data_IF_152234612044
#
_entry.id   IF_152234612044
#
_cell.length_a   1.000
_cell.length_b   1.000
_cell.length_c   1.000
_cell.angle_alpha   90.00
_cell.angle_beta   90.00
_cell.angle_gamma   90.00
#
_symmetry.space_group_name_H-M   'P 1'
#
loop_
_entity.id
_entity.type
_entity.pdbx_description
1 polymer ?
#
# COMPACT_ATOMS: atom_id res chain seq x y z
N UNK A 1 1.93 -26.98 5.29
CA UNK A 1 1.03 -25.90 4.86
C UNK A 1 -0.11 -26.61 3.39
N UNK A 2 -0.98 -26.69 3.74
CA UNK A 2 -1.64 -27.18 2.57
C UNK A 2 -1.34 -26.18 1.56
N UNK A 3 -1.16 -26.89 0.23
CA UNK A 3 -1.71 -26.29 -1.19
C UNK A 3 -2.42 -25.48 -1.77
N UNK A 4 -4.08 -25.34 -1.28
CA UNK A 4 -4.66 -24.64 -1.54
C UNK A 4 -4.33 -22.93 -0.80
N UNK A 5 -3.87 -23.35 0.73
CA UNK A 5 -3.86 -21.92 1.53
C UNK A 5 -2.14 -21.92 1.18
N UNK A 6 -1.24 -22.21 0.45
CA UNK A 6 -0.45 -21.80 0.26
C UNK A 6 -0.29 -20.73 -1.23
N UNK A 7 -1.19 -21.39 -1.79
CA UNK A 7 -1.78 -20.72 -3.15
C UNK A 7 -2.27 -19.27 -2.56
N UNK A 8 -3.43 -19.53 -2.49
CA UNK A 8 -3.94 -18.20 -1.37
C UNK A 8 -3.24 -17.20 -0.85
N UNK A 9 -2.41 -17.43 -0.11
CA UNK A 9 -1.35 -17.06 0.76
C UNK A 9 -0.45 -16.22 0.10
N UNK A 10 0.29 -16.62 -0.79
CA UNK A 10 1.15 -16.33 -2.09
C UNK A 10 0.95 -15.07 -3.25
N UNK A 11 -0.77 -15.61 -3.18
CA UNK A 11 -1.54 -14.19 -4.27
C UNK A 11 -1.38 -13.29 -3.39
N UNK A 12 -2.33 -13.54 -1.93
CA UNK A 12 -2.45 -11.97 -1.06
C UNK A 12 -1.13 -11.34 -1.23
N UNK A 13 -0.28 -12.15 -0.72
CA UNK A 13 1.28 -11.13 -0.67
C UNK A 13 1.61 -10.79 -1.93
N UNK A 14 1.50 -11.08 -3.22
CA UNK A 14 2.04 -10.85 -4.08
C UNK A 14 0.98 -8.92 -4.64
N UNK A 15 -0.24 -9.58 -4.34
CA UNK A 15 -1.38 -8.28 -4.27
C UNK A 15 -0.93 -6.98 -3.52
N UNK A 16 -0.67 -7.50 -2.27
CA UNK A 16 -0.39 -6.94 -1.31
C UNK A 16 0.92 -5.79 -1.34
N UNK A 17 2.22 -6.66 -2.15
CA UNK A 17 3.49 -5.86 -2.61
C UNK A 17 2.43 -4.83 -3.66
N UNK A 18 1.98 -5.66 -4.92
CA UNK A 18 1.97 -4.78 -5.92
C UNK A 18 0.60 -3.54 -6.09
N UNK A 19 -0.03 -4.12 -5.37
CA UNK A 19 -1.35 -2.48 -5.72
C UNK A 19 -0.60 -1.55 -4.82
N UNK A 20 -0.32 -1.40 -3.97
CA UNK A 20 -0.05 -0.24 -3.62
C UNK A 20 1.36 0.94 -4.40
N UNK A 21 2.07 -0.08 -4.77
CA UNK A 21 2.99 0.43 -5.75
C UNK A 21 2.73 0.72 -7.05
N UNK A 22 1.40 0.15 -7.69
CA UNK A 22 0.61 0.45 -8.74
C UNK A 22 -0.50 2.11 -8.46
N UNK A 23 -0.92 2.48 -7.10
CA UNK A 23 -1.08 3.52 -6.67
C UNK A 23 -0.23 4.59 -6.98
N UNK A 24 1.17 4.59 -6.24
CA UNK A 24 2.16 4.93 -6.07
C UNK A 24 2.40 5.76 -7.02
N UNK A 25 2.83 4.46 -8.52
CA UNK A 25 3.05 5.07 -9.68
C UNK A 25 2.69 5.66 -10.63
N UNK A 26 0.90 5.63 -10.16
CA UNK A 26 0.20 6.43 -10.66
C UNK A 26 0.42 7.96 -10.37
N UNK A 27 0.05 7.71 -9.17
CA UNK A 27 0.05 8.98 -8.38
C UNK A 27 1.78 10.26 -8.71
N UNK A 28 2.64 8.87 -8.90
CA UNK A 28 3.84 10.17 -9.19
C UNK A 28 3.75 10.45 -10.62
N UNK A 29 3.22 10.04 -11.77
CA UNK A 29 2.82 10.14 -12.78
C UNK A 29 2.24 11.19 -13.10
N UNK A 30 1.34 11.42 -12.36
CA UNK A 30 0.14 12.64 -11.99
C UNK A 30 0.63 13.70 -11.46
N UNK A 31 1.93 13.77 -10.72
CA UNK A 31 2.46 15.29 -9.67
C UNK A 31 2.16 16.48 -10.35
N UNK A 32 2.90 16.60 -12.07
CA UNK A 32 2.48 17.74 -12.47
C UNK A 32 0.58 18.25 -12.64
N UNK A 33 0.13 17.40 -12.96
CA UNK A 33 -1.47 17.83 -12.92
C UNK A 33 -1.95 18.29 -11.39
N UNK A 34 -1.44 17.58 -10.69
CA UNK A 34 -1.81 17.72 -9.20
C UNK A 34 -1.00 19.16 -8.53
N UNK A 35 -0.23 19.60 -8.92
CA UNK A 35 0.50 21.32 -8.68
C UNK A 35 -0.26 21.86 -9.53
N UNK A 36 -0.64 22.01 -11.25
CA UNK A 36 -1.65 22.73 -11.80
C UNK A 36 -3.27 22.57 -10.76
N UNK A 37 -3.31 21.48 -10.25
CA UNK A 37 -4.78 21.91 -9.86
C UNK A 37 -4.97 22.34 -8.75
N UNK A 38 -3.93 22.71 -7.58
CA UNK A 38 -3.85 22.78 -6.63
C UNK A 38 -3.07 24.37 -6.38
N UNK A 39 -2.78 24.40 -7.49
CA UNK A 39 -2.13 26.19 -7.99
C UNK A 39 -0.89 26.21 -6.77
N UNK A 40 -0.33 25.28 -6.55
CA UNK A 40 1.02 25.22 -5.81
C UNK A 40 2.40 24.92 -6.29
N UNK A 41 3.54 25.67 -5.76
CA UNK A 41 4.72 25.45 -6.10
C UNK A 41 5.90 24.07 -5.84
N UNK A 42 6.65 24.04 -6.45
CA UNK A 42 7.99 22.64 -6.15
C UNK A 42 8.00 22.21 -4.59
N UNK A 43 8.10 24.11 -3.67
CA UNK A 43 8.52 23.64 -2.55
C UNK A 43 7.24 23.56 -1.79
N UNK A 44 6.05 24.10 -1.83
CA UNK A 44 4.69 23.36 -1.23
C UNK A 44 4.69 21.81 -1.36
N UNK A 45 4.87 21.23 -2.85
CA UNK A 45 5.08 19.89 -2.83
C UNK A 45 6.26 19.11 -2.19
N UNK A 46 7.41 19.69 -1.96
CA UNK A 46 8.45 19.57 -1.00
C UNK A 46 7.93 19.17 0.46
N UNK A 47 7.28 20.20 0.95
CA UNK A 47 6.56 19.81 2.00
C UNK A 47 5.24 19.06 2.31
N UNK A 48 5.12 18.76 1.08
CA UNK A 48 3.48 17.53 1.01
C UNK A 48 4.47 16.40 1.34
N UNK A 49 5.43 16.18 0.50
CA UNK A 49 6.50 14.47 0.40
C UNK A 49 7.21 14.38 1.70
N UNK A 50 7.80 15.46 2.57
CA UNK A 50 8.57 15.47 3.61
C UNK A 50 7.59 14.87 4.47
N UNK A 51 6.22 15.85 4.80
CA UNK A 51 4.87 15.38 6.10
C UNK A 51 4.51 13.78 5.49
N UNK A 52 4.53 13.20 4.31
CA UNK A 52 4.15 11.99 3.60
C UNK A 52 5.91 11.02 4.29
N UNK A 53 6.72 11.68 4.01
CA UNK A 53 7.97 10.66 4.54
C UNK A 53 8.20 10.52 5.63
N UNK A 54 8.07 11.22 6.91
CA UNK A 54 7.82 11.39 7.86
C UNK A 54 7.19 10.58 8.86
N UNK A 55 5.32 10.21 8.26
CA UNK A 55 4.48 9.23 8.62
C UNK A 55 4.76 7.72 8.12
N UNK A 56 5.29 8.23 7.10
CA UNK A 56 6.38 6.98 6.58
C UNK A 56 6.72 5.92 7.32
N UNK A 57 8.20 6.56 7.70
CA UNK A 57 9.28 5.99 8.87
C UNK A 57 8.23 5.82 10.20
N UNK A 58 7.68 6.65 10.18
CA UNK A 58 7.19 6.13 11.90
C UNK A 58 6.53 4.83 11.70
N UNK A 59 5.20 4.70 10.34
CA UNK A 59 4.54 3.99 10.54
C UNK A 59 5.50 2.64 10.17
N UNK A 60 6.37 2.88 9.06
CA UNK A 60 6.98 1.56 8.81
C UNK A 60 7.68 0.48 10.20
N UNK A 61 8.52 1.51 11.44
CA UNK A 61 9.04 1.27 12.94
C UNK A 61 7.54 0.49 13.44
N UNK A 62 6.74 1.37 13.38
CA UNK A 62 5.60 0.85 14.60
C UNK A 62 4.75 -0.67 13.94
N UNK A 63 4.71 -0.66 12.53
CA UNK A 63 4.39 -1.41 11.96
C UNK A 63 4.65 -2.99 12.46
N UNK A 64 6.26 -2.92 12.32
CA UNK A 64 7.33 -4.41 12.20
C UNK A 64 6.84 -4.44 13.71
N UNK A 65 7.60 -3.50 14.49
CA UNK A 65 7.63 -3.69 16.10
C UNK A 65 6.56 -4.20 16.65
N UNK A 66 5.49 -3.45 16.52
CA UNK A 66 4.35 -3.61 17.87
C UNK A 66 2.98 -4.15 17.10
N UNK A 67 2.93 -3.35 16.17
CA UNK A 67 1.21 -4.02 14.86
C UNK A 67 1.42 -5.37 14.67
N UNK A 68 2.35 -6.17 14.08
CA UNK A 68 2.59 -7.55 13.40
C UNK A 68 2.75 -7.92 14.75
N UNK A 69 3.68 -7.92 15.77
CA UNK A 69 3.57 -9.00 16.85
C UNK A 69 2.32 -9.09 17.97
N UNK A 70 1.29 -8.00 18.02
CA UNK A 70 0.44 -8.09 18.79
C UNK A 70 -0.98 -8.54 18.12
N UNK A 71 -0.85 -8.02 16.64
CA UNK A 71 -2.31 -8.52 15.91
C UNK A 71 -2.28 -9.13 14.81
N UNK A 72 -0.77 -9.77 14.19
CA UNK A 72 -0.29 -10.48 13.51
C UNK A 72 -0.70 -10.22 12.03
N UNK A 73 0.20 -10.57 11.14
CA UNK A 73 0.36 -9.84 9.58
C UNK A 73 -0.58 -10.02 8.81
N UNK A 74 -2.04 -10.42 8.82
CA UNK A 74 -2.95 -10.69 8.13
C UNK A 74 -4.07 -9.36 8.91
N UNK A 75 -4.13 -9.00 9.98
CA UNK A 75 -5.24 -7.71 10.21
C UNK A 75 -4.56 -6.64 9.77
N UNK A 76 -2.79 -6.23 10.45
CA UNK A 76 -2.46 -4.90 9.79
C UNK A 76 -2.37 -4.81 8.20
N UNK A 77 -1.99 -5.90 7.65
CA UNK A 77 -2.02 -5.63 6.02
C UNK A 77 -3.38 -5.25 5.33
N UNK A 78 -4.34 -5.82 6.14
CA UNK A 78 -5.77 -5.42 5.57
C UNK A 78 -6.03 -4.08 5.85
N UNK A 79 -5.75 -3.14 7.34
CA UNK A 79 -5.70 -2.19 8.29
C UNK A 79 -4.83 -1.22 7.00
N UNK A 80 -3.71 -1.62 6.74
CA UNK A 80 -2.68 -1.04 5.90
C UNK A 80 -3.49 -0.23 4.55
N UNK A 81 -4.03 -1.64 3.95
CA UNK A 81 -4.55 -1.27 2.47
C UNK A 81 -5.99 -0.86 2.27
N UNK A 82 -6.47 -0.44 4.06
CA UNK A 82 -7.71 0.06 4.38
C UNK A 82 -7.44 1.80 4.42
N UNK A 83 -6.32 2.06 5.06
CA UNK A 83 -5.59 3.12 5.35
C UNK A 83 -5.42 3.90 3.67
N UNK A 84 -4.81 2.98 2.90
CA UNK A 84 -4.39 3.44 1.36
C UNK A 84 -5.19 3.54 0.69
N UNK A 85 -6.54 3.26 0.92
CA UNK A 85 -7.69 3.17 0.27
C UNK A 85 -8.38 4.63 0.33
N UNK A 86 -8.24 4.81 1.53
CA UNK A 86 -8.84 6.06 2.37
C UNK A 86 -7.86 7.25 1.20
N UNK A 87 -6.71 6.87 2.23
CA UNK A 87 -5.68 8.52 1.58
C UNK A 87 -5.27 8.49 0.20
N UNK A 88 -5.56 7.55 -0.43
CA UNK A 88 -5.72 7.38 -1.93
C UNK A 88 -6.87 8.64 -2.81
N UNK A 89 -7.93 8.03 -1.74
CA UNK A 89 -9.14 9.23 -1.81
C UNK A 89 -8.92 10.29 -1.66
N UNK A 90 -8.26 10.75 -0.83
CA UNK A 90 -8.54 11.97 -0.20
C UNK A 90 -6.66 13.15 -1.34
N UNK A 91 -6.16 12.43 -1.35
CA UNK A 91 -5.14 12.89 -2.03
C UNK A 91 -5.36 13.54 -3.30
N UNK A 92 -6.55 13.15 -3.88
CA UNK A 92 -6.67 13.04 -5.68
C UNK A 92 -8.19 14.49 -5.32
N UNK A 93 -8.95 14.37 -4.68
CA UNK A 93 -10.30 14.94 -4.31
C UNK A 93 -10.08 16.08 -3.77
N UNK A 94 -8.95 16.32 -2.55
CA UNK A 94 -8.98 17.44 -1.58
C UNK A 94 -8.70 18.79 -2.84
N UNK A 95 -9.50 20.06 -2.20
CA UNK A 95 -9.05 21.01 -3.08
C UNK A 95 -7.96 21.94 -2.78
N UNK A 96 -7.88 21.84 -1.85
CA UNK A 96 -6.75 22.87 -1.02
C UNK A 96 -5.58 22.07 -0.74
N UNK A 97 -4.57 23.08 -0.31
CA UNK A 97 -2.77 22.57 -0.39
C UNK A 97 -3.10 22.28 1.03
N UNK A 98 -3.26 22.74 2.40
CA UNK A 98 -3.61 22.35 3.54
C UNK A 98 -4.60 20.91 4.20
N UNK A 99 -4.99 20.90 3.19
CA UNK A 99 -5.54 19.46 2.65
C UNK A 99 -4.56 18.49 2.21
N UNK A 100 -3.99 18.74 1.47
CA UNK A 100 -3.29 17.77 0.96
C UNK A 100 -2.33 17.38 2.00
N UNK A 101 -1.73 18.32 2.86
CA UNK A 101 -0.77 17.99 3.68
C UNK A 101 -1.27 16.93 4.64
N UNK A 102 -2.24 17.47 4.82
CA UNK A 102 -3.64 16.68 5.83
C UNK A 102 -3.59 15.17 5.59
N UNK A 103 -3.67 15.18 4.32
CA UNK A 103 -4.00 14.03 3.79
C UNK A 103 -2.42 12.94 3.44
N UNK A 104 -1.50 13.52 3.37
CA UNK A 104 -0.46 12.92 3.69
C UNK A 104 0.07 12.69 4.79
N UNK A 105 -0.29 12.37 6.12
CA UNK A 105 -0.53 11.69 7.01
C UNK A 105 -1.28 10.33 6.82
N UNK A 106 -2.18 9.63 6.97
CA UNK A 106 -2.72 9.02 6.57
C UNK A 106 -1.91 7.72 5.04
N UNK A 107 -1.75 9.07 3.93
CA UNK A 107 -0.83 8.21 3.33
C UNK A 107 0.30 7.41 3.40
N UNK A 108 1.16 8.59 4.09
CA UNK A 108 2.61 7.98 5.50
C UNK A 108 2.23 6.94 6.13
N UNK A 109 1.26 6.54 6.16
CA UNK A 109 1.04 5.69 7.62
C UNK A 109 0.54 4.28 6.89
N UNK A 110 -0.36 4.43 6.00
CA UNK A 110 -0.58 3.55 5.31
C UNK A 110 0.87 2.79 4.42
N UNK A 111 1.54 3.68 3.34
CA UNK A 111 1.99 2.68 2.92
C UNK A 111 3.11 2.67 3.35
N UNK A 112 3.87 3.61 4.25
CA UNK A 112 4.80 3.29 5.50
C UNK A 112 4.53 1.67 6.10
N UNK A 113 3.67 1.35 6.21
CA UNK A 113 3.35 0.09 7.36
C UNK A 113 3.43 -1.41 6.12
N UNK A 114 2.59 -1.12 4.84
CA UNK A 114 2.60 -1.98 3.49
C UNK A 114 3.34 -2.35 2.88
N UNK A 115 5.02 -2.26 3.36
CA UNK A 115 6.36 -2.84 2.96
C UNK A 115 6.42 -3.81 3.91
N UNK A 116 6.97 -3.68 5.37
CA UNK A 116 7.84 -4.30 6.57
C UNK A 116 6.34 -5.67 6.99
N UNK A 117 5.01 -5.14 6.76
CA UNK A 117 4.17 -6.22 6.96
C UNK A 117 3.98 -7.32 5.88
N UNK A 118 4.26 -6.91 4.59
CA UNK A 118 3.93 -7.57 3.26
C UNK A 118 5.53 -8.85 3.21
N UNK A 119 6.83 -7.96 3.70
CA UNK A 119 7.62 -9.25 4.09
C UNK A 119 7.46 -10.13 4.91
N UNK A 120 7.56 -9.63 6.21
CA UNK A 120 6.94 -10.43 7.35
C UNK A 120 6.42 -11.78 7.13
N UNK A 121 5.31 -10.68 6.17
CA UNK A 121 4.21 -12.15 5.69
C UNK A 121 4.91 -13.48 4.11
N UNK A 122 5.30 -12.69 3.32
CA UNK A 122 6.31 -13.21 2.68
C UNK A 122 7.30 -14.40 3.32
N UNK A 123 8.09 -13.51 4.22
CA UNK A 123 9.14 -14.80 5.38
C UNK A 123 8.11 -16.16 6.00
N UNK A 124 7.07 -15.29 6.31
CA UNK A 124 6.37 -16.52 7.20
C UNK A 124 5.70 -17.94 6.12
N UNK A 125 4.92 -17.60 5.07
CA UNK A 125 5.14 -18.13 4.19
C UNK A 125 5.61 -19.10 3.52
N UNK A 126 7.35 -18.48 3.63
CA UNK A 126 8.46 -19.20 3.30
C UNK A 126 8.72 -20.22 4.29
N UNK A 127 8.30 -19.80 5.79
CA UNK A 127 9.11 -20.47 7.01
C UNK A 127 8.29 -21.75 6.82
N UNK A 128 6.80 -21.90 6.29
CA UNK A 128 5.73 -22.70 6.95
C UNK A 128 5.40 -23.50 5.36
N UNK A 129 6.42 -23.28 3.97
CA UNK A 129 6.01 -24.10 2.78
C UNK A 129 7.58 -24.70 1.87
N UNK A 130 8.16 -24.38 3.03
CA UNK A 130 9.93 -24.40 2.42
C UNK A 130 10.13 -23.79 0.87
N UNK A 131 9.19 -22.77 0.45
CA UNK A 131 9.03 -22.33 -1.00
C UNK A 131 9.85 -20.74 -0.94
N UNK A 132 11.08 -20.52 -1.35
CA UNK A 132 11.24 -19.09 -2.01
C UNK A 132 10.03 -18.50 -2.43
N UNK A 133 9.69 -17.38 -1.55
CA UNK A 133 8.23 -16.06 -1.89
C UNK A 133 8.58 -14.68 -2.51
N UNK A 134 9.87 -14.03 -1.31
CA UNK A 134 10.35 -12.80 -1.83
C UNK A 134 10.87 -12.52 -2.74
N UNK A 135 11.62 -13.09 -4.04
CA UNK A 135 11.38 -12.53 -5.59
C UNK A 135 9.72 -12.23 -5.85
N UNK A 136 8.76 -13.03 -5.59
CA UNK A 136 7.44 -12.77 -6.22
C UNK A 136 6.86 -11.26 -5.38
N UNK A 137 7.32 -11.34 -4.36
CA UNK A 137 7.17 -10.16 -3.19
C UNK A 137 7.73 -8.83 -4.10
N UNK A 138 8.72 -8.84 -4.27
CA UNK A 138 9.82 -7.87 -5.28
C UNK A 138 9.78 -7.72 -6.69
N UNK A 139 9.24 -8.64 -7.01
CA UNK A 139 8.64 -8.76 -8.50
C UNK A 139 6.85 -8.16 -8.66
N UNK A 140 6.17 -8.49 -8.04
CA UNK A 140 4.67 -7.23 -7.20
C UNK A 140 5.30 -6.23 -7.33
N UNK A 141 6.04 -5.71 -6.28
CA UNK A 141 6.56 -4.64 -6.22
C UNK A 141 6.79 -3.47 -7.29
N UNK A 142 7.77 -4.10 -8.60
CA UNK A 142 8.27 -3.17 -9.45
C UNK A 142 7.15 -3.52 -10.01
N UNK A 143 6.63 -4.70 -10.83
CA UNK A 143 5.77 -4.90 -11.79
C UNK A 143 3.97 -3.65 -11.68
N UNK A 144 3.73 -3.22 -10.57
CA UNK A 144 3.38 -2.63 -9.27
C UNK A 144 3.61 -0.64 -10.08
N UNK A 145 4.81 -0.19 -9.91
CA UNK A 145 5.19 0.55 -10.01
C UNK A 145 5.09 1.04 -11.51
N UNK A 146 5.27 0.27 -12.38
CA UNK A 146 5.62 0.03 -13.61
C UNK A 146 4.35 0.37 -14.35
N UNK A 147 3.58 -0.31 -14.22
CA UNK A 147 2.18 -0.28 -14.37
C UNK A 147 1.50 0.80 -14.21
N UNK A 148 1.28 1.47 -12.81
CA UNK A 148 1.03 2.74 -12.11
C UNK A 148 1.43 3.93 -13.06
N UNK A 149 2.46 3.50 -13.31
CA UNK A 149 3.46 4.87 -14.18
C UNK A 149 2.69 4.65 -15.74
N UNK A 150 2.67 3.69 -16.40
CA UNK A 150 1.85 3.19 -17.62
C UNK A 150 0.43 4.26 -17.45
N UNK A 151 -0.11 3.64 -16.34
CA UNK A 151 -1.69 4.11 -15.83
C UNK A 151 -1.85 5.58 -16.28
N UNK A 152 -0.89 6.40 -15.28
CA UNK A 152 -0.83 7.92 -15.75
C UNK A 152 -0.58 8.93 -16.99
N UNK A 153 0.55 7.79 -17.69
CA UNK A 153 0.58 8.31 -18.82
C UNK A 153 -0.65 8.11 -19.88
N UNK A 154 -1.28 7.18 -19.65
CA UNK A 154 -2.67 6.84 -20.16
C UNK A 154 -3.29 7.74 -20.12
N UNK A 155 -4.27 7.79 -18.95
CA UNK A 155 -4.61 9.23 -18.41
C UNK A 155 -4.56 10.13 -18.61
N UNK A 156 -3.47 10.90 -18.90
CA UNK A 156 -2.60 12.07 -19.69
C UNK A 156 -2.77 12.06 -21.16
N UNK A 157 -2.78 11.21 -21.63
CA UNK A 157 -2.57 10.94 -23.21
C UNK A 157 -4.42 11.21 -23.62
N UNK A 158 -5.39 10.26 -22.83
CA UNK A 158 -6.63 10.41 -23.43
C UNK A 158 -7.49 11.43 -22.42
N UNK A 159 -7.16 12.70 -21.87
CA UNK A 159 -7.49 13.68 -21.42
C UNK A 159 -8.65 13.05 -19.93
N UNK A 160 -8.34 11.85 -19.51
CA UNK A 160 -9.25 11.23 -18.40
C UNK A 160 -8.71 12.84 -17.19
N UNK A 161 -10.14 12.97 -16.31
CA UNK A 161 -9.33 13.46 -15.18
C UNK A 161 -9.03 12.59 -14.31
N UNK A 162 -8.13 12.83 -13.90
CA UNK A 162 -7.29 12.09 -12.79
C UNK A 162 -7.58 11.63 -11.79
N UNK A 163 -8.89 12.32 -10.91
CA UNK A 163 -9.53 12.18 -9.29
C UNK A 163 -10.42 10.89 -10.25
N UNK A 164 -11.04 10.83 -11.29
CA UNK A 164 -11.88 9.33 -11.43
C UNK A 164 -11.56 8.42 -11.28
N UNK A 165 -10.08 8.23 -11.92
CA UNK A 165 -9.43 7.01 -11.62
C UNK A 165 -8.95 7.05 -10.57
N UNK A 166 -8.41 7.71 -10.10
CA UNK A 166 -8.05 7.29 -7.98
C UNK A 166 -9.25 7.47 -7.60
N UNK A 167 -10.31 7.63 -8.06
CA UNK A 167 -11.86 6.91 -6.67
C UNK A 167 -11.89 5.67 -7.22
N UNK A 168 -11.55 5.40 -8.44
CA UNK A 168 -12.11 3.79 -9.01
C UNK A 168 -10.87 2.86 -8.46
N UNK A 169 -9.44 3.38 -7.94
CA UNK A 169 -8.46 2.89 -7.53
C UNK A 169 -8.70 2.86 -6.01
N UNK A 170 -9.18 3.57 -5.16
CA UNK A 170 -9.75 3.89 -3.62
C UNK A 170 -10.98 3.07 -4.06
N UNK A 171 -11.70 2.40 -4.25
CA UNK A 171 -13.10 1.36 -4.44
C UNK A 171 -12.44 0.08 -4.58
N UNK A 172 -11.26 -0.28 -5.55
CA UNK A 172 -11.08 -1.26 -5.90
C UNK A 172 -10.39 -1.63 -4.62
N UNK A 173 -9.34 -0.55 -3.89
CA UNK A 173 -8.57 -1.30 -2.77
C UNK A 173 -9.12 -2.02 -1.66
N UNK A 174 -10.71 -1.29 -1.28
CA UNK A 174 -11.36 -1.64 -0.72
C UNK A 174 -11.91 -3.74 -0.47
N UNK A 175 -11.65 -4.08 -2.43
CA UNK A 175 -11.58 -5.51 -2.71
C UNK A 175 -10.74 -6.12 -2.49
N UNK A 176 -9.47 -5.35 -2.44
CA UNK A 176 -8.12 -6.12 -2.14
C UNK A 176 -8.26 -6.36 -0.69
N UNK A 177 -8.41 -5.46 0.46
CA UNK A 177 -8.70 -5.30 1.70
C UNK A 177 -9.52 -6.70 1.87
N UNK A 178 -10.34 -6.73 1.39
CA UNK A 178 -11.36 -7.68 1.45
C UNK A 178 -10.79 -8.87 1.18
N UNK A 179 -10.27 -8.95 -0.08
CA UNK A 179 -9.38 -10.64 -0.14
C UNK A 179 -8.01 -10.63 0.60
N UNK A 180 -7.08 -9.77 0.88
CA UNK A 180 -6.30 -9.94 1.65
C UNK A 180 -7.13 -10.32 3.10
N UNK A 181 -8.02 -10.10 3.88
CA UNK A 181 -8.32 -10.25 4.98
C UNK A 181 -8.95 -11.90 4.70
N UNK A 182 -9.44 -12.39 3.59
CA UNK A 182 -10.07 -13.55 3.53
C UNK A 182 -9.01 -14.75 3.27
N UNK A 183 -7.64 -14.34 2.35
CA UNK A 183 -6.81 -15.41 2.01
C UNK A 183 -5.60 -15.04 2.22
N UNK A 184 -5.40 -14.31 3.17
CA UNK A 184 -3.74 -14.11 4.17
C UNK A 184 -3.87 -15.50 4.84
N UNK A 185 -2.25 -15.63 5.65
CA UNK A 185 -2.21 -16.53 6.75
C UNK A 185 -3.57 -16.58 7.71
N UNK A 186 -3.42 -18.34 8.18
CA UNK A 186 -4.76 -18.30 8.96
C UNK A 186 -3.86 -18.03 10.25
N UNK A 187 -4.68 -17.75 11.16
CA UNK A 187 -4.43 -17.16 12.94
C UNK A 187 -2.87 -18.07 13.24
N UNK A 188 -3.08 -19.40 13.06
CA UNK A 188 -2.43 -20.35 13.67
C UNK A 188 -0.88 -20.36 13.28
N UNK A 189 -1.24 -20.06 11.93
CA UNK A 189 0.25 -20.00 10.95
C UNK A 189 0.81 -18.57 11.06
N UNK A 190 0.23 -17.59 11.40
CA UNK A 190 0.52 -16.13 11.44
C UNK A 190 1.59 -16.10 12.79
N UNK A 191 1.96 -14.35 12.61
CA UNK A 191 3.47 -14.20 13.58
C UNK A 191 2.72 -14.73 15.35
N UNK A 192 3.04 -15.48 16.09
CA UNK A 192 2.83 -15.34 17.29
C UNK A 192 3.86 -14.40 18.14
N UNK A 193 3.35 -13.04 18.81
CA UNK A 193 4.40 -12.95 19.99
C UNK A 193 5.15 -13.81 20.77
N UNK A 194 6.21 -13.23 21.21
CA UNK A 194 7.01 -14.14 22.23
C UNK A 194 6.50 -14.10 23.33
N UNK A 195 5.10 -13.55 23.86
CA UNK A 195 4.56 -13.66 24.84
C UNK A 195 3.83 -14.98 25.25
N UNK A 196 3.66 -15.98 24.16
CA UNK A 196 2.84 -17.81 24.38
C UNK A 196 4.14 -18.32 24.72
N UNK A 197 4.96 -18.23 25.43
CA UNK A 197 5.63 -19.56 26.38
C UNK A 197 5.14 -20.51 27.12
#
# INVERSE_FOLDING_TARGET
MDKKTFRKATIAVVICSSYPMLVVGCYFGLIPWNIERLNIDESDLGFAILTFGIFFLISNQIAGRILVPKFGTKIVMTLAMTIISFSTFLLVTLPEYYMLLLASIPAGLGWGSSGPIGSIHAQLIEKHSGRIIAPYYAMGFNIGIFVGGGLAGLILRNNITPSTIFIALSVFSIFVSIFIYKNGLPKHLDFKGDGEK
#
